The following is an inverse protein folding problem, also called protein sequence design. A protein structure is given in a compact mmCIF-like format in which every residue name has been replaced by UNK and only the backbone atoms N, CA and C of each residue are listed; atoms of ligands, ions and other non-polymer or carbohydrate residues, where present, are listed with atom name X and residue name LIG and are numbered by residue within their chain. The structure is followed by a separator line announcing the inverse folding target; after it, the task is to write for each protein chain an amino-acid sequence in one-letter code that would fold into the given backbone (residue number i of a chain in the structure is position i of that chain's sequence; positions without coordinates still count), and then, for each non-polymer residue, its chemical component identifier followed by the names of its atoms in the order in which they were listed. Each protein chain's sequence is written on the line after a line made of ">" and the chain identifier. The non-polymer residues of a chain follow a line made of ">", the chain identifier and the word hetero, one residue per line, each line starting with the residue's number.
data_IF_127993531703
#
_entry.id   IF_127993531703
#
_cell.length_a   1.000
_cell.length_b   1.000
_cell.length_c   1.000
_cell.angle_alpha   90.00
_cell.angle_beta   90.00
_cell.angle_gamma   90.00
#
_symmetry.space_group_name_H-M   'P 1'
#
loop_
_entity.id
_entity.type
_entity.pdbx_description
1 polymer ?
#
# COMPACT_ATOMS: atom_id res chain seq x y z
N UNK A 1 -6.38 -8.01 23.32
CA UNK A 1 -6.03 -9.10 24.27
C UNK A 1 -4.44 -8.99 24.37
N UNK A 2 -3.82 -8.78 25.37
CA UNK A 2 -2.38 -9.16 25.32
C UNK A 2 -2.04 -9.18 26.42
N UNK A 3 -1.20 -10.40 27.16
CA UNK A 3 -1.08 -10.90 28.51
C UNK A 3 0.45 -10.22 28.84
N UNK A 4 0.53 -9.40 28.88
CA UNK A 4 2.14 -9.42 30.61
C UNK A 4 2.91 -10.25 29.87
N UNK A 5 4.34 -9.31 29.68
CA UNK A 5 4.94 -8.67 31.05
C UNK A 5 5.28 -9.59 32.13
N UNK A 6 6.96 -8.83 32.84
CA UNK A 6 7.14 -7.76 33.18
C UNK A 6 8.96 -7.60 33.37
N UNK A 7 9.53 -6.78 33.13
CA UNK A 7 11.21 -6.27 33.86
C UNK A 7 12.05 -7.11 34.30
N UNK A 8 13.51 -6.46 33.57
CA UNK A 8 14.21 -5.05 34.20
C UNK A 8 15.55 -5.61 35.58
N UNK A 9 16.13 -5.22 35.89
CA UNK A 9 17.53 -4.56 35.32
C UNK A 9 18.54 -4.80 36.21
N UNK A 10 19.40 -3.93 35.21
CA UNK A 10 20.90 -3.35 36.02
C UNK A 10 21.50 -4.23 37.26
N UNK A 11 22.91 -3.74 37.63
CA UNK A 11 23.94 -3.12 37.75
C UNK A 11 25.02 -3.16 38.52
N UNK A 12 26.26 -2.89 39.07
CA UNK A 12 27.42 -3.02 38.03
C UNK A 12 28.70 -2.61 38.70
N UNK A 13 30.24 -2.47 37.97
CA UNK A 13 31.00 -2.31 38.30
C UNK A 13 32.03 -3.15 39.50
N UNK A 14 33.06 -2.97 39.88
CA UNK A 14 34.66 -2.64 39.02
C UNK A 14 35.53 -3.26 39.93
N UNK A 15 36.78 -3.52 39.65
CA UNK A 15 38.51 -3.33 39.49
C UNK A 15 38.52 -4.15 40.94
N UNK A 16 40.13 -4.68 41.39
CA UNK A 16 41.18 -4.35 41.05
C UNK A 16 42.32 -5.03 41.16
N UNK A 17 43.43 -5.22 40.33
CA UNK A 17 44.99 -5.92 40.75
C UNK A 17 45.24 -7.61 41.06
N UNK A 18 46.04 -7.96 41.39
CA UNK A 18 47.68 -7.99 40.59
C UNK A 18 48.26 -9.30 40.03
N UNK A 19 49.51 -9.03 39.23
CA UNK A 19 50.45 -10.23 38.94
C UNK A 19 50.07 -11.68 38.49
N UNK A 20 50.84 -12.12 37.36
CA UNK A 20 51.78 -11.50 36.57
C UNK A 20 52.10 -12.37 34.88
N UNK A 21 52.81 -12.55 35.13
CA UNK A 21 53.47 -12.66 32.93
C UNK A 21 53.20 -14.19 32.93
N UNK A 22 52.86 -14.62 31.66
CA UNK A 22 53.63 -14.83 30.73
C UNK A 22 52.99 -15.31 29.44
N UNK A 23 52.90 -14.71 27.89
CA UNK A 23 52.45 -14.89 26.93
C UNK A 23 51.83 -16.20 26.28
N UNK A 24 50.67 -15.25 25.65
CA UNK A 24 49.99 -15.69 24.55
C UNK A 24 50.50 -16.34 23.50
N UNK A 25 49.25 -17.11 22.21
CA UNK A 25 48.21 -16.59 21.89
C UNK A 25 47.44 -18.06 21.20
N UNK A 26 45.83 -17.62 21.52
CA UNK A 26 45.18 -17.94 20.24
C UNK A 26 44.42 -19.84 19.73
N UNK A 27 43.71 -20.04 19.84
CA UNK A 27 42.02 -19.10 19.56
C UNK A 27 41.02 -20.56 20.00
N UNK A 28 39.61 -20.51 20.48
CA UNK A 28 38.67 -20.87 20.09
C UNK A 28 37.80 -20.89 19.69
N UNK A 29 37.11 -21.51 18.73
CA UNK A 29 35.84 -21.60 18.24
C UNK A 29 34.76 -20.57 18.06
N UNK A 30 33.44 -20.58 17.11
CA UNK A 30 32.97 -21.78 16.68
C UNK A 30 32.79 -22.09 15.35
N UNK A 31 31.83 -22.92 15.51
CA UNK A 31 30.26 -23.49 14.61
C UNK A 31 30.36 -23.11 13.42
N UNK A 32 28.91 -24.15 13.22
CA UNK A 32 27.48 -24.69 12.13
C UNK A 32 28.94 -24.88 10.78
N UNK A 33 28.44 -26.17 10.76
CA UNK A 33 28.40 -27.22 9.24
C UNK A 33 27.19 -28.21 9.57
N UNK A 34 26.26 -28.13 8.77
CA UNK A 34 25.30 -29.21 8.60
C UNK A 34 25.16 -30.04 8.35
N UNK A 35 24.89 -31.66 8.43
CA UNK A 35 24.47 -32.88 7.69
C UNK A 35 25.12 -33.11 6.38
N UNK A 36 25.73 -33.48 6.09
CA UNK A 36 25.59 -34.89 5.01
C UNK A 36 26.32 -35.63 6.19
N UNK A 37 26.16 -37.37 5.58
CA UNK A 37 26.82 -38.56 5.77
C UNK A 37 28.05 -39.08 4.76
N UNK A 38 29.26 -38.93 5.37
CA UNK A 38 29.87 -39.66 4.99
C UNK A 38 29.91 -41.63 5.86
N UNK A 39 30.14 -42.52 5.59
CA UNK A 39 30.62 -43.42 6.12
C UNK A 39 31.92 -43.70 6.65
N UNK A 40 31.56 -43.86 7.79
CA UNK A 40 33.16 -44.96 8.39
C UNK A 40 33.64 -45.82 7.90
N UNK A 41 34.77 -46.18 7.66
CA UNK A 41 35.65 -47.51 7.97
C UNK A 41 35.65 -47.67 9.17
N UNK A 42 34.85 -48.82 9.47
CA UNK A 42 35.03 -49.36 11.25
C UNK A 42 35.59 -50.43 11.29
N UNK A 43 37.14 -50.06 11.73
CA UNK A 43 38.51 -50.81 12.32
C UNK A 43 37.65 -51.25 13.79
N UNK A 44 37.19 -52.88 13.67
CA UNK A 44 36.79 -53.11 14.74
C UNK A 44 37.93 -53.39 15.95
N UNK A 45 37.97 -52.92 17.00
CA UNK A 45 39.02 -52.28 17.88
C UNK A 45 38.97 -53.58 19.12
N UNK A 46 39.73 -54.85 18.76
CA UNK A 46 39.48 -55.92 20.36
C UNK A 46 40.26 -55.33 21.14
N UNK A 47 39.96 -55.06 22.79
CA UNK A 47 40.85 -54.70 23.24
C UNK A 47 40.39 -55.74 24.50
N UNK A 48 41.89 -56.74 24.48
CA UNK A 48 41.99 -57.88 25.00
C UNK A 48 42.87 -57.33 26.37
N UNK A 49 42.09 -57.36 27.93
CA UNK A 49 42.73 -57.08 28.90
C UNK A 49 43.79 -58.09 29.56
N UNK A 50 44.87 -57.82 30.10
CA UNK A 50 45.54 -58.21 30.17
C UNK A 50 45.55 -58.59 31.76
N UNK A 51 45.27 -59.47 32.46
CA UNK A 51 45.81 -59.70 34.06
C UNK A 51 45.41 -61.14 34.47
N UNK A 52 46.40 -61.72 35.17
CA UNK A 52 46.45 -63.15 35.21
C UNK A 52 48.20 -64.14 34.78
N UNK A 53 49.16 -63.77 35.62
CA UNK A 53 50.36 -64.97 35.74
C UNK A 53 50.09 -65.72 37.02
N UNK A 54 49.65 -66.99 37.05
CA UNK A 54 51.20 -67.64 37.36
C UNK A 54 51.55 -68.70 36.54
N UNK A 55 52.49 -69.83 36.51
CA UNK A 55 54.02 -70.11 37.14
C UNK A 55 53.86 -70.80 37.02
N UNK A 56 55.68 -71.65 36.00
CA UNK A 56 56.67 -72.76 35.65
C UNK A 56 56.46 -73.63 35.75
N UNK A 57 56.87 -74.97 35.18
CA UNK A 57 58.17 -74.79 35.12
C UNK A 57 58.55 -75.78 33.72
N UNK A 58 59.96 -74.78 33.38
CA UNK A 58 60.79 -75.24 32.39
C UNK A 58 60.26 -76.99 32.15
N UNK A 59 60.45 -77.91 30.77
CA UNK A 59 61.10 -78.84 30.63
C UNK A 59 61.64 -78.64 29.09
N UNK A 60 62.69 -79.45 29.05
CA UNK A 60 63.37 -79.52 27.54
C UNK A 60 62.76 -80.96 26.66
N UNK A 61 62.08 -81.25 25.97
CA UNK A 61 62.60 -82.43 25.37
C UNK A 61 62.80 -82.31 23.90
N UNK A 62 64.31 -82.31 23.32
CA UNK A 62 64.25 -82.66 22.07
C UNK A 62 63.20 -83.63 21.58
N UNK A 63 62.30 -83.43 20.59
CA UNK A 63 62.37 -84.26 19.68
C UNK A 63 61.75 -83.67 18.01
N UNK A 64 62.65 -84.58 17.38
CA UNK A 64 62.91 -84.17 15.95
C UNK A 64 61.52 -85.17 15.27
N UNK A 65 60.76 -84.13 14.88
CA UNK A 65 59.55 -84.36 14.37
C UNK A 65 59.76 -83.70 12.86
N UNK A 66 59.92 -84.67 11.68
CA UNK A 66 59.47 -83.96 10.67
C UNK A 66 58.19 -82.77 10.42
N UNK A 67 58.75 -81.62 9.19
CA UNK A 67 58.12 -81.06 8.56
C UNK A 67 57.23 -81.74 7.61
N UNK A 68 55.81 -82.04 7.66
CA UNK A 68 55.19 -82.49 6.22
C UNK A 68 54.85 -81.31 5.19
N UNK A 69 55.55 -81.75 4.17
CA UNK A 69 55.59 -80.81 2.82
C UNK A 69 54.23 -80.39 2.39
N UNK A 70 53.49 -79.55 3.64
CA UNK A 70 52.03 -79.29 3.32
C UNK A 70 52.37 -77.70 2.55
N UNK A 71 53.76 -77.24 2.14
CA UNK A 71 53.66 -75.83 2.07
C UNK A 71 53.23 -75.38 0.57
N UNK A 72 53.41 -76.69 -0.24
CA UNK A 72 53.09 -76.30 -1.47
C UNK A 72 51.41 -75.75 -1.79
N UNK A 73 50.81 -76.49 -1.26
CA UNK A 73 49.27 -76.09 -0.83
C UNK A 73 48.80 -74.88 -0.33
N UNK A 74 48.96 -74.76 0.16
CA UNK A 74 49.34 -73.46 1.45
C UNK A 74 49.30 -72.13 0.47
N UNK A 75 50.75 -71.94 -0.48
CA UNK A 75 50.84 -71.53 -1.06
C UNK A 75 50.32 -71.05 -2.31
N UNK A 76 49.54 -72.14 -3.06
CA UNK A 76 49.00 -71.77 -4.17
C UNK A 76 47.57 -71.40 -3.78
N UNK A 77 47.07 -71.82 -2.18
CA UNK A 77 45.58 -71.28 -1.81
C UNK A 77 45.71 -69.79 -1.95
N UNK A 78 47.41 -69.16 -1.26
CA UNK A 78 47.70 -67.66 -1.16
C UNK A 78 47.29 -67.28 -2.46
N UNK A 79 48.12 -67.53 -3.08
CA UNK A 79 48.02 -67.00 -4.40
C UNK A 79 46.58 -66.81 -5.35
N UNK A 80 46.17 -68.30 -5.19
CA UNK A 80 44.32 -67.96 -5.54
C UNK A 80 43.17 -66.82 -4.98
N UNK A 81 43.70 -66.79 -3.86
CA UNK A 81 43.23 -65.82 -3.02
C UNK A 81 43.58 -64.20 -3.47
N UNK A 82 44.86 -63.90 -3.69
CA UNK A 82 45.28 -62.37 -3.98
C UNK A 82 44.82 -62.41 -5.68
N UNK A 83 44.80 -63.95 -6.60
CA UNK A 83 44.49 -63.48 -8.07
C UNK A 83 42.49 -63.06 -8.03
N UNK A 84 41.90 -63.90 -6.67
CA UNK A 84 40.77 -63.80 -6.41
C UNK A 84 40.30 -62.25 -6.12
N UNK A 85 41.10 -61.99 -5.41
CA UNK A 85 40.57 -60.25 -4.52
C UNK A 85 41.29 -59.22 -5.63
N UNK A 86 42.07 -59.39 -6.92
CA UNK A 86 42.20 -58.86 -7.61
C UNK A 86 41.19 -58.58 -8.58
N UNK A 87 40.78 -60.07 -8.86
CA UNK A 87 39.99 -59.82 -10.00
C UNK A 87 38.39 -59.39 -9.59
N UNK A 88 38.24 -59.71 -8.13
CA UNK A 88 36.94 -59.12 -7.89
C UNK A 88 37.38 -57.44 -7.22
N UNK A 89 38.15 -56.81 -7.00
CA UNK A 89 38.30 -55.43 -7.32
C UNK A 89 38.46 -54.97 -8.76
N UNK A 90 38.63 -55.74 -9.58
CA UNK A 90 38.68 -55.17 -10.84
C UNK A 90 37.25 -54.77 -11.18
N UNK A 91 36.32 -56.20 -11.15
CA UNK A 91 34.75 -56.30 -11.65
C UNK A 91 34.41 -55.34 -10.94
N UNK A 92 34.33 -54.84 -9.22
CA UNK A 92 33.63 -53.71 -9.07
C UNK A 92 34.15 -52.33 -9.15
N UNK A 93 35.71 -52.09 -9.67
CA UNK A 93 36.16 -50.88 -10.39
C UNK A 93 35.26 -51.21 -12.17
N UNK A 94 35.09 -51.99 -12.68
CA UNK A 94 34.86 -51.76 -13.52
C UNK A 94 33.21 -51.61 -13.70
N UNK A 95 32.39 -51.75 -12.75
CA UNK A 95 31.03 -51.04 -13.10
C UNK A 95 30.83 -49.80 -12.37
N UNK A 96 30.42 -49.01 -13.05
CA UNK A 96 29.83 -47.63 -12.49
C UNK A 96 28.55 -47.29 -12.80
N UNK A 97 28.00 -45.71 -11.76
CA UNK A 97 26.48 -45.42 -11.93
C UNK A 97 26.73 -43.95 -12.76
N UNK A 98 25.97 -43.80 -14.07
CA UNK A 98 25.61 -42.67 -14.60
C UNK A 98 24.05 -42.50 -13.83
N UNK A 99 23.96 -40.80 -13.17
CA UNK A 99 23.00 -40.65 -12.47
C UNK A 99 21.80 -40.27 -13.22
N UNK A 100 20.47 -39.59 -12.75
CA UNK A 100 19.89 -39.56 -13.95
C UNK A 100 20.13 -38.26 -14.66
N UNK A 101 19.59 -37.63 -15.61
CA UNK A 101 19.70 -36.21 -15.94
C UNK A 101 21.13 -36.28 -16.24
N UNK A 102 22.23 -37.18 -17.01
CA UNK A 102 22.90 -37.22 -17.33
C UNK A 102 23.38 -38.13 -18.17
N UNK A 103 24.54 -38.20 -19.16
CA UNK A 103 24.67 -38.61 -20.35
C UNK A 103 26.09 -39.20 -20.33
N UNK A 104 26.73 -40.26 -19.92
CA UNK A 104 28.40 -40.89 -20.10
C UNK A 104 28.87 -41.06 -21.44
N UNK A 105 29.78 -39.83 -20.86
CA UNK A 105 30.64 -40.05 -22.74
C UNK A 105 32.20 -41.04 -22.15
N UNK A 106 32.51 -41.52 -22.99
CA UNK A 106 33.57 -42.68 -22.64
C UNK A 106 34.84 -42.59 -23.61
N UNK A 107 36.47 -42.37 -22.87
CA UNK A 107 37.43 -42.39 -23.26
C UNK A 107 38.15 -43.24 -23.32
N UNK A 108 38.50 -44.11 -24.06
CA UNK A 108 38.98 -45.12 -24.30
C UNK A 108 40.44 -45.22 -24.90
N UNK A 109 41.91 -44.69 -23.95
CA UNK A 109 43.36 -44.67 -24.54
C UNK A 109 43.46 -42.78 -24.62
N UNK A 110 42.22 -42.16 -24.20
CA UNK A 110 42.31 -40.59 -24.73
C UNK A 110 41.42 -40.29 -25.86
N UNK A 111 41.46 -41.58 -26.83
CA UNK A 111 39.98 -41.08 -28.03
C UNK A 111 38.68 -41.13 -27.41
N UNK A 112 38.01 -40.36 -27.77
CA UNK A 112 36.56 -40.50 -27.44
C UNK A 112 35.74 -41.48 -28.20
N UNK A 113 34.56 -42.33 -27.16
CA UNK A 113 33.89 -43.10 -28.31
C UNK A 113 32.88 -42.94 -28.54
N UNK A 114 32.58 -43.04 -30.09
CA UNK A 114 30.83 -42.82 -30.59
C UNK A 114 29.64 -43.24 -29.71
N UNK A 115 29.92 -44.27 -28.89
CA UNK A 115 28.87 -44.63 -28.45
C UNK A 115 28.77 -43.62 -27.25
N UNK A 116 27.70 -42.58 -26.49
CA UNK A 116 27.04 -42.33 -25.48
C UNK A 116 26.39 -43.39 -24.38
N UNK A 117 26.53 -43.21 -23.20
CA UNK A 117 25.22 -43.87 -22.79
C UNK A 117 24.57 -43.65 -21.60
N UNK A 118 22.97 -43.46 -22.09
CA UNK A 118 22.32 -42.95 -21.00
C UNK A 118 22.67 -43.42 -19.49
N UNK A 119 21.59 -42.77 -18.82
CA UNK A 119 21.35 -42.95 -17.11
C UNK A 119 21.46 -44.82 -16.69
N UNK A 120 22.05 -45.00 -15.45
CA UNK A 120 22.02 -46.31 -15.22
C UNK A 120 23.72 -46.99 -14.77
N UNK A 121 23.48 -48.39 -14.68
CA UNK A 121 24.69 -49.14 -14.59
C UNK A 121 25.11 -49.39 -15.89
N UNK A 122 26.50 -49.11 -15.75
CA UNK A 122 27.57 -49.49 -16.90
C UNK A 122 28.99 -49.88 -16.79
N UNK A 123 28.99 -50.81 -17.90
CA UNK A 123 30.60 -51.38 -17.62
C UNK A 123 31.34 -50.84 -18.51
N UNK A 124 32.88 -50.58 -18.03
CA UNK A 124 33.77 -49.87 -18.45
C UNK A 124 35.14 -50.93 -18.14
N UNK A 125 36.09 -50.96 -18.88
CA UNK A 125 37.35 -51.83 -18.64
C UNK A 125 37.92 -50.60 -17.58
N UNK A 126 38.45 -51.41 -16.27
CA UNK A 126 39.42 -50.08 -15.54
C UNK A 126 40.79 -50.03 -15.99
N UNK A 127 41.59 -48.91 -15.48
CA UNK A 127 42.80 -48.77 -16.29
C UNK A 127 42.72 -47.78 -17.90
N UNK A 128 41.79 -48.54 -18.92
CA UNK A 128 42.24 -48.01 -19.88
C UNK A 128 40.78 -47.27 -20.46
N UNK A 129 40.15 -47.23 -19.90
CA UNK A 129 38.78 -46.08 -19.74
C UNK A 129 38.29 -45.35 -18.76
N UNK A 130 37.94 -44.19 -19.45
CA UNK A 130 37.72 -43.35 -18.15
C UNK A 130 35.64 -42.82 -18.82
N UNK A 131 34.88 -42.37 -18.17
CA UNK A 131 33.91 -42.02 -18.20
C UNK A 131 33.74 -40.11 -17.75
N UNK A 132 33.15 -39.55 -18.32
CA UNK A 132 32.67 -38.16 -17.73
C UNK A 132 30.98 -38.28 -17.95
N UNK A 133 30.36 -37.70 -17.03
CA UNK A 133 28.86 -37.52 -17.32
C UNK A 133 28.78 -36.34 -16.92
N UNK A 134 28.20 -36.06 -18.25
CA UNK A 134 27.45 -34.61 -18.98
C UNK A 134 26.42 -35.03 -18.48
N UNK A 135 25.72 -33.62 -17.92
CA UNK A 135 24.69 -33.23 -17.56
C UNK A 135 23.58 -32.62 -18.81
N UNK A 136 22.36 -33.16 -18.90
CA UNK A 136 21.86 -32.27 -19.74
C UNK A 136 20.07 -32.21 -19.55
N UNK A 137 20.15 -32.01 -18.01
CA UNK A 137 18.69 -31.96 -17.61
C UNK A 137 19.33 -30.16 -17.67
N UNK A 138 17.90 -29.34 -17.20
CA UNK A 138 18.57 -27.91 -17.13
C UNK A 138 19.34 -27.58 -16.20
N UNK A 139 20.53 -26.85 -16.64
CA UNK A 139 21.63 -26.54 -15.41
C UNK A 139 21.47 -25.06 -15.28
N UNK A 140 22.59 -24.05 -14.30
CA UNK A 140 22.38 -22.90 -14.27
C UNK A 140 24.43 -22.90 -14.14
N UNK A 141 24.78 -22.19 -15.07
CA UNK A 141 25.86 -21.75 -15.46
C UNK A 141 26.56 -20.54 -14.56
N UNK A 142 27.34 -20.19 -13.16
CA UNK A 142 27.02 -19.00 -12.89
C UNK A 142 28.48 -18.14 -13.27
N UNK A 143 28.66 -17.06 -13.95
CA UNK A 143 29.63 -16.51 -14.27
C UNK A 143 29.81 -15.56 -13.15
N UNK A 144 31.18 -14.92 -12.60
CA UNK A 144 31.35 -14.56 -11.41
C UNK A 144 32.80 -13.36 -12.16
N UNK A 145 31.91 -12.30 -11.13
CA UNK A 145 33.11 -10.77 -11.35
C UNK A 145 33.64 -10.64 -12.88
N UNK A 146 32.43 -10.13 -13.74
CA UNK A 146 32.68 -9.96 -15.04
C UNK A 146 33.48 -8.69 -15.10
N UNK A 147 34.54 -7.91 -15.38
CA UNK A 147 34.99 -6.74 -15.70
C UNK A 147 34.39 -6.27 -17.08
N UNK A 148 33.93 -5.13 -16.62
CA UNK A 148 33.15 -4.52 -17.67
C UNK A 148 33.78 -2.86 -17.81
N UNK A 149 34.07 -2.66 -19.22
CA UNK A 149 34.83 -1.19 -19.37
C UNK A 149 33.58 -0.07 -19.66
N UNK A 150 33.07 1.06 -19.33
CA UNK A 150 31.60 1.64 -20.19
C UNK A 150 32.36 2.58 -21.12
N UNK A 151 31.56 2.85 -21.46
CA UNK A 151 31.67 4.17 -22.89
C UNK A 151 32.39 5.40 -22.18
N UNK A 152 31.93 5.96 -20.54
CA UNK A 152 32.94 6.91 -19.63
C UNK A 152 34.26 6.18 -19.13
N UNK A 153 34.91 5.55 -19.60
CA UNK A 153 36.08 4.95 -19.19
C UNK A 153 36.23 4.58 -17.67
N UNK A 154 34.63 4.12 -16.91
CA UNK A 154 34.62 3.63 -15.50
C UNK A 154 34.63 2.03 -15.53
N UNK A 155 35.65 1.63 -15.06
CA UNK A 155 35.55 -0.12 -14.31
C UNK A 155 34.34 -0.14 -13.73
N UNK A 156 33.54 -1.39 -14.29
CA UNK A 156 32.40 -1.70 -13.58
C UNK A 156 32.66 -3.26 -13.46
N UNK A 157 31.98 -3.83 -11.99
CA UNK A 157 32.28 -5.45 -11.61
C UNK A 157 30.63 -5.87 -12.33
N UNK A 158 30.38 -6.94 -13.18
CA UNK A 158 28.70 -8.08 -12.47
C UNK A 158 29.50 -8.79 -11.46
N UNK A 159 28.83 -8.72 -10.36
CA UNK A 159 28.79 -9.95 -9.17
C UNK A 159 28.85 -11.36 -9.54
N UNK A 160 27.16 -11.32 -10.29
CA UNK A 160 27.20 -12.79 -11.01
C UNK A 160 26.84 -12.37 -11.98
N UNK A 161 26.17 -13.56 -12.88
CA UNK A 161 25.44 -13.34 -14.16
C UNK A 161 24.86 -15.22 -14.03
N UNK A 162 23.60 -15.47 -14.30
CA UNK A 162 23.33 -16.69 -13.69
C UNK A 162 22.57 -17.16 -15.83
N UNK A 163 23.53 -18.13 -16.50
CA UNK A 163 22.88 -18.65 -17.60
C UNK A 163 21.82 -19.86 -17.49
N UNK A 164 20.53 -19.89 -17.95
CA UNK A 164 19.90 -21.26 -17.53
C UNK A 164 20.31 -21.52 -18.67
N UNK A 165 20.84 -23.10 -19.22
CA UNK A 165 20.90 -23.68 -20.25
C UNK A 165 20.51 -25.05 -19.99
N UNK A 166 20.71 -26.02 -21.44
CA UNK A 166 20.24 -27.43 -21.47
C UNK A 166 20.58 -27.96 -22.60
N UNK A 167 21.49 -29.19 -22.72
CA UNK A 167 22.46 -29.66 -23.48
C UNK A 167 21.15 -31.11 -24.02
N UNK A 168 20.95 -30.92 -25.37
CA UNK A 168 19.75 -31.85 -25.94
C UNK A 168 21.09 -33.67 -26.53
N UNK A 169 19.92 -34.42 -25.35
CA UNK A 169 21.38 -35.55 -25.65
C UNK A 169 21.68 -36.34 -26.55
N UNK A 170 21.18 -35.79 -28.03
CA UNK A 170 21.78 -36.21 -29.57
C UNK A 170 22.87 -35.64 -29.33
N UNK A 171 23.08 -34.49 -29.22
CA UNK A 171 24.16 -33.31 -29.08
C UNK A 171 25.14 -33.79 -28.95
N UNK A 172 25.57 -34.50 -27.35
CA UNK A 172 26.31 -34.55 -26.28
C UNK A 172 28.12 -35.01 -27.27
N UNK A 173 27.66 -36.24 -27.54
CA UNK A 173 29.02 -36.59 -28.03
C UNK A 173 29.77 -35.63 -29.65
N UNK A 174 28.77 -34.53 -30.38
CA UNK A 174 29.76 -33.85 -31.24
C UNK A 174 30.07 -32.43 -30.67
N UNK A 175 29.39 -31.90 -29.33
CA UNK A 175 30.06 -30.92 -28.48
C UNK A 175 30.99 -31.11 -27.65
N UNK A 176 30.80 -32.20 -27.17
CA UNK A 176 32.12 -33.08 -26.33
C UNK A 176 33.63 -33.42 -27.17
N UNK A 177 33.25 -33.41 -28.58
CA UNK A 177 34.20 -33.89 -29.64
C UNK A 177 34.62 -32.20 -29.83
N UNK A 178 34.03 -31.87 -29.86
CA UNK A 178 34.43 -30.19 -30.74
C UNK A 178 35.18 -29.23 -29.83
N UNK A 179 34.20 -29.24 -28.21
CA UNK A 179 34.59 -28.63 -27.29
C UNK A 179 35.30 -29.38 -25.80
N UNK A 180 35.49 -30.22 -26.11
CA UNK A 180 35.60 -31.29 -24.69
C UNK A 180 33.97 -31.20 -23.46
N UNK A 181 34.64 -31.62 -22.48
CA UNK A 181 33.71 -32.25 -21.36
C UNK A 181 33.64 -30.58 -20.64
N UNK A 182 34.17 -29.38 -20.52
CA UNK A 182 34.06 -28.69 -20.16
C UNK A 182 33.72 -27.32 -20.91
N UNK A 183 32.65 -27.46 -21.82
CA UNK A 183 32.53 -26.59 -22.93
C UNK A 183 31.75 -25.25 -22.42
N UNK A 184 31.36 -25.69 -20.93
CA UNK A 184 30.81 -24.65 -20.67
C UNK A 184 31.61 -23.16 -20.54
N UNK A 185 32.79 -23.50 -20.25
CA UNK A 185 34.12 -22.62 -20.11
C UNK A 185 34.03 -21.80 -21.53
N UNK A 186 33.86 -22.47 -22.73
CA UNK A 186 34.68 -21.97 -23.98
C UNK A 186 33.47 -21.63 -24.66
N UNK A 187 31.84 -22.00 -24.66
CA UNK A 187 30.81 -21.15 -25.21
C UNK A 187 30.06 -20.74 -24.36
N UNK A 188 30.10 -20.65 -23.32
CA UNK A 188 29.16 -19.78 -22.66
C UNK A 188 29.83 -18.52 -21.74
N UNK A 189 30.67 -19.22 -20.71
CA UNK A 189 31.60 -18.12 -19.94
C UNK A 189 32.78 -16.95 -20.53
N UNK A 190 33.17 -17.73 -21.83
CA UNK A 190 34.63 -16.82 -22.34
C UNK A 190 33.56 -15.57 -23.11
N UNK A 191 31.98 -16.23 -23.80
CA UNK A 191 30.90 -15.32 -25.01
C UNK A 191 30.88 -14.12 -24.08
N UNK A 192 29.84 -14.60 -22.63
CA UNK A 192 29.93 -13.76 -21.69
C UNK A 192 30.43 -12.39 -21.78
N UNK A 193 31.58 -13.01 -20.80
CA UNK A 193 32.59 -12.09 -21.09
C UNK A 193 32.95 -11.11 -22.15
N UNK A 194 33.32 -11.64 -23.54
CA UNK A 194 33.05 -10.75 -24.58
C UNK A 194 31.73 -10.15 -24.76
N UNK A 195 30.57 -10.31 -25.10
CA UNK A 195 29.75 -9.62 -25.36
C UNK A 195 29.06 -8.86 -24.35
N UNK A 196 29.47 -8.66 -23.17
CA UNK A 196 29.25 -8.04 -22.17
C UNK A 196 29.85 -6.52 -21.86
N UNK A 197 31.34 -6.96 -22.38
CA UNK A 197 32.25 -6.07 -22.96
C UNK A 197 32.16 -4.95 -23.85
N UNK A 198 31.41 -5.63 -25.03
CA UNK A 198 30.92 -4.88 -26.38
C UNK A 198 30.14 -3.93 -25.93
N UNK A 199 28.68 -4.64 -25.18
CA UNK A 199 28.03 -4.16 -24.65
C UNK A 199 28.35 -2.71 -23.70
N UNK A 200 29.23 -2.75 -22.86
CA UNK A 200 29.08 -1.52 -22.13
C UNK A 200 30.26 -0.64 -22.51
N UNK A 201 31.27 -1.12 -23.48
CA UNK A 201 32.09 -0.17 -24.52
C UNK A 201 31.28 0.63 -25.44
N UNK A 202 30.11 0.80 -25.56
CA UNK A 202 29.13 2.20 -26.45
C UNK A 202 28.35 2.08 -25.40
N UNK A 203 28.03 1.53 -24.08
CA UNK A 203 27.10 2.74 -23.09
C UNK A 203 27.64 3.37 -21.90
N UNK A 204 26.98 4.49 -21.45
CA UNK A 204 27.37 5.03 -20.92
C UNK A 204 27.27 4.33 -18.78
N UNK A 205 27.80 4.49 -17.85
CA UNK A 205 27.48 3.73 -16.80
C UNK A 205 26.17 4.02 -16.42
N UNK A 206 25.33 5.12 -16.70
CA UNK A 206 24.06 5.49 -16.34
C UNK A 206 22.82 4.87 -16.90
N UNK A 207 23.39 4.77 -18.49
CA UNK A 207 22.74 3.51 -19.34
C UNK A 207 22.77 2.22 -18.55
N UNK A 208 23.71 1.64 -18.34
CA UNK A 208 23.85 0.30 -17.95
C UNK A 208 23.52 0.09 -16.85
N UNK A 209 23.63 1.29 -15.63
CA UNK A 209 23.06 0.85 -14.12
C UNK A 209 21.56 1.52 -13.98
N UNK A 210 21.09 2.07 -14.68
CA UNK A 210 19.59 2.55 -14.81
C UNK A 210 18.41 2.41 -16.18
N UNK A 211 18.90 3.31 -17.48
CA UNK A 211 18.29 3.17 -18.33
C UNK A 211 17.77 2.12 -19.43
N UNK A 212 19.19 0.99 -19.68
CA UNK A 212 18.80 -0.23 -20.13
C UNK A 212 18.88 -1.66 -19.58
N UNK A 213 19.49 -1.38 -18.08
CA UNK A 213 19.54 -2.70 -17.36
C UNK A 213 18.64 -4.12 -17.69
N UNK A 214 17.88 -3.75 -17.85
CA UNK A 214 16.82 -4.62 -18.27
C UNK A 214 17.11 -5.04 -19.70
N UNK A 215 17.31 -4.29 -20.49
CA UNK A 215 17.86 -4.95 -21.66
C UNK A 215 18.72 -5.65 -21.65
N UNK A 216 19.74 -5.94 -21.68
CA UNK A 216 20.60 -6.37 -21.14
C UNK A 216 20.96 -8.25 -21.07
N UNK A 217 19.49 -8.37 -20.39
CA UNK A 217 19.42 -9.77 -20.28
C UNK A 217 18.58 -10.18 -21.39
N UNK A 218 18.07 -9.96 -21.95
CA UNK A 218 17.25 -10.28 -23.57
C UNK A 218 18.11 -10.20 -24.60
N UNK A 219 19.17 -9.08 -24.46
CA UNK A 219 20.15 -8.87 -25.62
C UNK A 219 21.39 -9.76 -25.59
N UNK A 220 21.75 -10.23 -23.97
CA UNK A 220 22.76 -11.62 -24.33
C UNK A 220 22.25 -12.81 -24.67
N UNK A 221 21.03 -13.13 -23.99
CA UNK A 221 20.44 -14.15 -24.29
C UNK A 221 20.11 -14.34 -25.95
N UNK A 222 20.02 -13.47 -26.65
CA UNK A 222 19.41 -13.59 -28.13
C UNK A 222 21.06 -13.31 -28.70
N UNK A 223 21.91 -12.88 -28.25
CA UNK A 223 23.07 -12.96 -29.21
C UNK A 223 24.08 -14.68 -28.88
N UNK A 224 23.84 -14.62 -27.55
CA UNK A 224 24.44 -16.05 -26.83
C UNK A 224 23.58 -17.58 -28.04
N UNK A 225 22.24 -17.10 -27.79
CA UNK A 225 21.58 -18.02 -28.39
C UNK A 225 21.83 -17.96 -29.91
N UNK A 226 22.38 -16.84 -30.79
CA UNK A 226 22.66 -16.69 -32.47
C UNK A 226 23.80 -17.40 -32.50
N UNK A 227 24.74 -17.48 -31.93
CA UNK A 227 26.33 -17.81 -31.96
C UNK A 227 26.14 -19.02 -31.71
N UNK A 228 25.87 -19.98 -30.57
CA UNK A 228 25.30 -21.08 -30.43
C UNK A 228 24.36 -21.81 -31.29
N UNK A 229 23.50 -21.58 -32.02
CA UNK A 229 23.10 -22.16 -33.17
C UNK A 229 24.00 -22.25 -34.33
N UNK A 230 25.01 -21.68 -34.49
CA UNK A 230 25.64 -21.94 -35.53
C UNK A 230 27.01 -22.89 -35.18
N UNK A 231 27.55 -22.71 -33.96
CA UNK A 231 28.56 -23.31 -33.06
C UNK A 231 28.36 -24.83 -32.69
N UNK A 232 27.57 -25.20 -32.17
CA UNK A 232 27.09 -25.75 -30.84
C UNK A 232 25.62 -26.53 -30.90
N UNK A 233 25.14 -26.52 -32.16
CA UNK A 233 23.64 -27.05 -32.72
C UNK A 233 23.54 -28.07 -31.34
N UNK A 234 22.08 -27.49 -30.42
CA UNK A 234 22.09 -28.61 -29.62
C UNK A 234 22.22 -28.38 -27.93
N UNK A 235 22.62 -27.17 -27.91
CA UNK A 235 23.06 -26.48 -26.29
C UNK A 235 22.36 -24.95 -26.60
N UNK A 236 21.43 -25.18 -25.62
CA UNK A 236 19.95 -23.90 -26.13
C UNK A 236 20.07 -23.29 -24.47
N UNK A 237 20.24 -22.04 -24.53
CA UNK A 237 19.73 -21.19 -23.68
C UNK A 237 18.34 -20.60 -23.49
N UNK A 238 18.02 -20.92 -22.02
CA UNK A 238 16.68 -20.81 -21.67
C UNK A 238 16.20 -19.23 -21.26
N UNK A 239 17.20 -18.79 -20.45
CA UNK A 239 17.09 -17.89 -19.95
C UNK A 239 18.49 -17.39 -19.42
N UNK A 240 18.63 -15.77 -19.36
CA UNK A 240 19.87 -15.23 -18.67
C UNK A 240 19.35 -14.38 -17.57
N UNK A 241 19.84 -14.23 -16.47
CA UNK A 241 19.80 -13.04 -15.60
C UNK A 241 21.16 -12.50 -15.18
N UNK A 242 21.11 -11.15 -14.98
CA UNK A 242 22.56 -10.10 -14.75
C UNK A 242 22.17 -9.39 -13.42
N UNK A 243 22.78 -9.59 -12.80
CA UNK A 243 22.89 -8.65 -11.50
C UNK A 243 23.51 -7.62 -11.63
N UNK A 244 22.82 -6.47 -10.82
CA UNK A 244 23.00 -5.26 -10.75
C UNK A 244 25.00 -5.13 -11.33
N UNK A 245 25.34 -3.87 -11.91
CA UNK A 245 27.21 -3.76 -12.08
C UNK A 245 27.26 -3.72 -10.16
N UNK A 246 28.96 -3.54 -9.86
CA UNK A 246 29.42 -3.12 -8.72
C UNK A 246 29.50 -1.97 -9.07
N UNK A 247 29.94 -1.15 -8.27
CA UNK A 247 30.11 0.55 -8.95
C UNK A 247 30.86 1.11 -7.88
N UNK A 248 32.42 1.90 -8.43
CA UNK A 248 33.40 2.18 -7.60
C UNK A 248 32.68 3.26 -5.92
N UNK A 249 32.91 3.14 -4.96
CA UNK A 249 31.99 3.88 -3.83
C UNK A 249 32.29 5.70 -3.80
N UNK A 250 32.82 6.32 -4.32
CA UNK A 250 33.52 7.29 -4.84
C UNK A 250 32.49 8.19 -5.94
N UNK A 251 32.03 6.87 -6.77
CA UNK A 251 31.58 7.50 -7.79
C UNK A 251 29.66 6.98 -7.59
N UNK A 252 29.51 6.18 -6.65
CA UNK A 252 27.92 5.66 -6.02
C UNK A 252 27.22 6.99 -5.45
N UNK A 253 28.50 7.77 -4.35
CA UNK A 253 27.95 8.47 -3.47
C UNK A 253 27.88 10.06 -4.47
N UNK A 254 28.15 9.69 -5.39
CA UNK A 254 28.05 11.19 -6.39
C UNK A 254 26.60 10.94 -7.08
N UNK A 255 26.05 9.62 -7.49
CA UNK A 255 25.03 9.32 -8.06
C UNK A 255 23.89 9.28 -7.36
N UNK A 256 24.23 8.72 -6.19
CA UNK A 256 22.95 9.24 -4.62
C UNK A 256 22.79 10.37 -4.36
N UNK A 257 23.76 11.42 -4.49
CA UNK A 257 23.16 12.82 -4.37
C UNK A 257 22.80 13.49 -5.69
N UNK A 258 23.29 13.08 -6.27
CA UNK A 258 22.68 13.48 -8.41
C UNK A 258 21.12 13.37 -8.24
N UNK A 259 20.75 11.89 -7.99
CA UNK A 259 19.64 11.68 -8.25
C UNK A 259 18.71 12.17 -6.61
N UNK A 260 19.05 12.38 -5.81
CA UNK A 260 18.79 13.00 -4.48
C UNK A 260 18.12 14.51 -5.01
N UNK A 261 19.01 15.50 -5.72
CA UNK A 261 18.92 16.47 -6.01
C UNK A 261 18.05 16.80 -7.37
N UNK A 262 17.67 15.89 -8.34
CA UNK A 262 17.25 15.34 -9.45
C UNK A 262 15.72 15.13 -8.90
N UNK A 263 15.29 14.31 -7.69
CA UNK A 263 14.10 14.43 -7.19
C UNK A 263 13.68 15.59 -6.50
N UNK A 264 14.40 16.38 -5.53
CA UNK A 264 14.07 17.56 -5.38
C UNK A 264 13.87 18.93 -6.53
N UNK A 265 14.06 18.80 -7.65
CA UNK A 265 13.73 19.47 -8.75
C UNK A 265 12.69 19.41 -9.25
N UNK A 266 12.71 18.10 -8.85
CA UNK A 266 11.54 17.41 -10.00
C UNK A 266 9.88 17.55 -8.58
N UNK A 267 10.19 17.22 -7.70
CA UNK A 267 9.61 18.07 -6.32
C UNK A 267 8.86 19.16 -6.47
N UNK A 268 10.50 20.77 -6.75
CA UNK A 268 9.97 21.86 -6.57
C UNK A 268 9.21 22.32 -8.09
N UNK A 269 9.08 21.69 -9.12
CA UNK A 269 8.24 21.98 -10.09
C UNK A 269 6.59 21.53 -10.20
N UNK A 270 6.59 20.37 -9.43
CA UNK A 270 5.32 19.94 -9.16
C UNK A 270 4.70 21.05 -8.18
N UNK A 271 5.26 21.33 -7.24
CA UNK A 271 4.88 22.37 -6.10
C UNK A 271 4.72 23.77 -6.94
N UNK A 272 5.73 24.07 -8.00
CA UNK A 272 5.29 24.93 -8.61
C UNK A 272 4.33 25.05 -9.34
N UNK A 273 3.61 24.01 -9.73
CA UNK A 273 2.51 24.04 -10.37
C UNK A 273 1.16 23.84 -9.74
N UNK A 274 1.78 23.38 -8.74
CA UNK A 274 0.38 22.86 -7.45
C UNK A 274 -0.31 24.42 -6.91
N UNK A 275 1.15 24.97 -6.70
CA UNK A 275 0.62 26.59 -6.00
C UNK A 275 0.32 27.87 -6.99
N UNK A 276 0.60 27.47 -8.49
CA UNK A 276 0.12 28.29 -9.64
C UNK A 276 -1.12 27.96 -9.62
N UNK A 277 -1.84 26.27 -9.86
CA UNK A 277 -3.26 26.20 -9.46
C UNK A 277 -4.15 26.45 -8.44
N UNK A 278 -3.65 26.20 -7.88
CA UNK A 278 -4.36 26.48 -5.93
C UNK A 278 -5.02 28.19 -6.24
N UNK A 279 -3.84 29.22 -6.45
CA UNK A 279 -3.97 30.88 -6.74
C UNK A 279 -4.58 30.80 -7.49
N UNK A 280 -4.98 29.80 -9.17
CA UNK A 280 -5.74 30.21 -10.20
C UNK A 280 -7.25 29.72 -9.29
N UNK A 281 -7.29 28.50 -8.30
CA UNK A 281 -8.53 28.49 -8.00
C UNK A 281 -9.05 29.07 -6.77
N UNK A 282 -8.36 29.47 -6.12
CA UNK A 282 -8.36 30.88 -4.89
C UNK A 282 -8.92 32.48 -5.92
N UNK A 283 -8.13 32.64 -6.81
CA UNK A 283 -9.07 33.59 -7.54
C UNK A 283 -10.42 33.29 -8.09
N UNK A 284 -10.37 31.92 -8.37
CA UNK A 284 -12.26 32.17 -9.28
C UNK A 284 -12.84 31.40 -7.95
N UNK A 285 -12.57 31.06 -6.90
CA UNK A 285 -13.34 30.95 -5.50
C UNK A 285 -13.89 32.12 -5.38
N UNK A 286 -13.10 33.14 -5.13
CA UNK A 286 -13.02 34.37 -4.21
C UNK A 286 -14.01 35.52 -5.86
N UNK A 287 -14.24 35.35 -6.89
CA UNK A 287 -15.19 35.44 -7.74
C UNK A 287 -16.72 34.69 -7.68
N UNK A 288 -16.53 33.37 -7.28
CA UNK A 288 -18.02 32.65 -6.87
C UNK A 288 -18.29 33.19 -5.75
N UNK A 289 -17.47 33.46 -4.93
CA UNK A 289 -17.99 34.24 -3.64
C UNK A 289 -18.68 35.33 -3.49
N UNK A 290 -17.95 36.02 -4.29
CA UNK A 290 -18.92 37.65 -4.71
C UNK A 290 -20.30 37.66 -5.35
N UNK A 291 -20.23 36.87 -6.43
CA UNK A 291 -20.87 36.29 -7.07
C UNK A 291 -22.55 35.68 -6.00
N UNK A 292 -22.00 34.59 -5.54
CA UNK A 292 -22.88 33.84 -4.50
C UNK A 292 -23.55 35.05 -3.41
N UNK A 293 -23.03 36.02 -2.79
CA UNK A 293 -22.89 36.99 -2.28
C UNK A 293 -24.15 38.32 -3.03
N UNK A 294 -24.00 38.19 -4.39
CA UNK A 294 -24.53 39.22 -4.85
C UNK A 294 -26.05 38.59 -5.12
N UNK A 295 -26.16 37.05 -5.58
CA UNK A 295 -27.57 36.56 -5.96
C UNK A 295 -27.90 36.57 -4.44
N UNK A 296 -27.56 35.90 -3.55
CA UNK A 296 -28.10 36.11 -1.83
C UNK A 296 -28.23 37.51 -1.52
N UNK A 297 -27.84 38.63 -2.36
CA UNK A 297 -28.11 40.28 -1.73
C UNK A 297 -29.62 40.60 -2.65
N UNK A 298 -29.68 39.90 -3.65
CA UNK A 298 -30.78 40.29 -5.03
C UNK A 298 -32.27 39.23 -4.19
N UNK A 299 -31.90 37.87 -3.73
CA UNK A 299 -32.99 37.10 -3.51
C UNK A 299 -33.81 37.51 -2.59
N UNK A 300 -32.55 37.89 -0.77
CA UNK A 300 -32.81 38.49 0.26
C UNK A 300 -33.64 40.28 -0.69
N UNK A 301 -33.47 41.03 -1.03
CA UNK A 301 -33.80 42.16 -1.22
C UNK A 301 -35.39 42.34 -2.42
N UNK A 302 -36.02 41.01 -3.31
CA UNK A 302 -36.81 40.36 -3.57
C UNK A 302 -37.83 39.90 -2.73
N UNK A 303 -37.13 39.33 -1.90
CA UNK A 303 -38.21 38.96 -0.58
C UNK A 303 -38.85 40.38 0.03
N UNK A 304 -37.72 41.45 0.69
CA UNK A 304 -37.99 42.71 1.21
C UNK A 304 -38.99 43.19 0.39
N UNK A 305 -38.97 43.29 -1.37
CA UNK A 305 -39.87 44.19 -1.91
C UNK A 305 -41.33 43.40 -2.16
N UNK A 306 -41.10 42.47 -1.90
CA UNK A 306 -42.32 41.43 -1.65
C UNK A 306 -43.65 41.25 -0.25
N UNK A 307 -42.28 41.56 0.59
CA UNK A 307 -42.91 42.19 2.50
C UNK A 307 -44.06 43.47 1.92
N UNK A 308 -42.88 44.50 1.45
CA UNK A 308 -43.47 45.60 1.52
C UNK A 308 -44.82 45.60 0.51
N UNK A 309 -44.83 45.05 -1.00
CA UNK A 309 -45.83 44.88 -1.45
C UNK A 309 -46.99 44.07 -0.86
N UNK A 310 -46.79 42.99 -0.11
CA UNK A 310 -47.97 42.40 0.52
C UNK A 310 -48.42 43.18 2.12
N UNK A 311 -47.53 44.03 2.33
CA UNK A 311 -47.78 45.21 3.21
C UNK A 311 -48.72 46.12 2.90
N UNK A 312 -48.54 46.77 1.67
CA UNK A 312 -49.13 47.74 1.05
C UNK A 312 -50.75 47.11 0.74
N UNK A 313 -50.88 46.05 0.10
CA UNK A 313 -51.80 44.99 -0.66
C UNK A 313 -53.19 44.93 0.79
N UNK A 314 -51.88 44.63 2.10
CA UNK A 314 -52.94 44.48 3.16
C UNK A 314 -53.52 45.33 3.50
N UNK A 315 -53.19 47.05 3.76
CA UNK A 315 -53.52 48.05 3.91
C UNK A 315 -54.75 48.60 2.63
N UNK A 316 -54.49 48.14 1.63
CA UNK A 316 -55.24 48.42 0.47
C UNK A 316 -56.72 47.76 1.35
N UNK A 317 -56.57 46.63 1.39
CA UNK A 317 -57.72 45.78 1.94
C UNK A 317 -58.50 45.69 2.94
N UNK A 318 -57.63 46.74 4.06
CA UNK A 318 -58.06 47.30 5.41
C UNK A 318 -58.75 48.44 5.29
N UNK A 319 -58.33 49.48 4.14
CA UNK A 319 -58.93 50.68 3.71
C UNK A 319 -60.28 50.52 2.79
N UNK A 320 -60.49 49.44 2.06
CA UNK A 320 -61.59 48.71 1.26
C UNK A 320 -62.39 48.87 2.40
N UNK A 321 -62.35 47.81 3.27
CA UNK A 321 -62.89 46.88 4.20
C UNK A 321 -63.11 48.00 5.37
N UNK A 322 -62.37 48.91 5.59
CA UNK A 322 -63.16 50.28 6.29
C UNK A 322 -63.96 50.78 6.05
N UNK A 323 -63.96 51.46 4.39
CA UNK A 323 -64.99 52.15 3.87
C UNK A 323 -66.23 51.33 3.43
N UNK A 324 -66.46 49.98 3.22
CA UNK A 324 -67.49 48.84 3.41
C UNK A 324 -68.13 48.90 4.40
N UNK A 325 -67.31 49.08 5.58
CA UNK A 325 -68.01 48.97 7.25
C UNK A 325 -69.12 50.13 7.29
N UNK A 326 -68.06 51.87 6.71
CA UNK A 326 -68.75 52.46 7.26
C UNK A 326 -70.02 52.93 6.41
N UNK A 327 -69.90 52.29 5.28
CA UNK A 327 -71.20 52.74 4.53
C UNK A 327 -71.91 51.60 4.77
N UNK A 328 -71.89 50.35 4.96
CA UNK A 328 -72.86 49.35 5.69
C UNK A 328 -73.41 49.62 6.79
N UNK A 329 -72.48 50.34 7.79
CA UNK A 329 -73.52 51.09 9.10
C UNK A 329 -74.24 52.86 8.44
N UNK A 330 -73.84 53.69 7.95
CA UNK A 330 -74.53 54.39 7.18
C UNK A 330 -75.57 54.13 7.04
N UNK A 331 -75.55 53.25 5.86
CA UNK A 331 -76.93 52.57 5.04
C UNK A 331 -78.04 51.57 6.22
N UNK A 332 -77.34 51.35 7.22
CA UNK A 332 -78.15 50.66 8.28
C UNK A 332 -78.81 51.83 9.20
N UNK A 333 -78.26 53.09 9.75
CA UNK A 333 -78.64 54.48 10.22
C UNK A 333 -79.72 54.61 9.05
N UNK A 334 -79.53 54.95 7.59
CA UNK A 334 -80.34 55.44 7.33
C UNK A 334 -81.38 54.86 7.06
N UNK A 335 -81.31 53.15 6.88
CA UNK A 335 -82.96 52.95 6.66
C UNK A 335 -83.94 52.33 7.79
N UNK A 336 -83.05 52.25 9.43
CA UNK A 336 -83.43 52.78 10.54
C UNK A 336 -84.58 53.65 10.89
N UNK A 337 -83.69 54.92 10.37
CA UNK A 337 -84.00 56.05 10.13
C UNK A 337 -85.29 56.14 9.33
N UNK A 338 -85.32 55.81 8.56
CA UNK A 338 -86.23 55.59 6.92
C UNK A 338 -87.60 55.01 7.88
N UNK A 339 -87.49 53.55 8.40
CA UNK A 339 -88.49 52.87 8.57
C UNK A 339 -89.31 53.60 10.14
N UNK A 340 -88.53 54.47 11.07
CA UNK A 340 -89.34 54.72 11.62
C UNK A 340 -89.85 56.29 11.18
N UNK A 341 -89.50 56.97 10.44
CA UNK A 341 -90.00 58.44 10.02
C UNK A 341 -91.39 57.21 9.06
N UNK A 342 -91.45 56.30 8.65
CA UNK A 342 -92.78 55.61 7.88
C UNK A 342 -93.33 55.18 9.08
N UNK A 343 -93.31 54.53 9.87
CA UNK A 343 -93.81 54.47 11.19
C UNK A 343 -94.44 55.32 11.53
N UNK A 344 -93.49 56.48 12.38
CA UNK A 344 -94.21 57.41 12.56
C UNK A 344 -95.28 58.32 11.67
N UNK A 345 -95.24 57.97 10.60
CA UNK A 345 -96.31 58.81 9.78
C UNK A 345 -97.42 57.92 9.52
N UNK A 346 -97.49 56.68 9.96
CA UNK A 346 -98.56 55.76 10.16
C UNK A 346 -99.48 55.85 11.70
N UNK A 347 -98.58 56.17 12.68
CA UNK A 347 -98.74 56.66 14.10
C UNK A 347 -99.58 57.90 14.16
N UNK A 348 -99.60 58.52 13.21
CA UNK A 348 -100.48 60.25 13.05
C UNK A 348 -101.69 60.15 12.93
N UNK A 349 -102.33 59.07 13.38
CA UNK A 349 -103.87 59.48 13.63
C UNK A 349 -104.28 59.77 15.41
N UNK A 350 -105.90 60.63 15.14
CA UNK A 350 -105.76 60.84 16.06
C UNK A 350 -106.10 60.20 17.20
N UNK A 351 -106.73 59.23 17.68
CA UNK A 351 -106.50 58.37 18.16
C UNK A 351 -105.57 57.67 19.03
N UNK A 352 -104.16 57.73 18.00
CA UNK A 352 -102.98 57.15 18.66
C UNK A 352 -102.58 58.29 19.25
N UNK A 353 -102.42 59.81 18.89
CA UNK A 353 -102.19 60.85 19.09
C UNK A 353 -102.86 61.40 21.00
N UNK A 354 -104.13 60.76 20.48
CA UNK A 354 -105.10 61.31 22.29
C UNK A 354 -104.58 59.75 22.82
N UNK A 355 -104.21 59.06 22.89
CA UNK A 355 -103.66 57.64 23.83
C UNK A 355 -102.52 58.00 24.09
N UNK A 356 -101.47 58.83 23.06
CA UNK A 356 -100.02 59.51 23.47
C UNK A 356 -100.17 60.45 24.87
N UNK A 357 -100.98 61.21 24.45
CA UNK A 357 -101.08 62.57 25.26
C UNK A 357 -101.78 62.11 26.53
N UNK A 358 -102.62 60.78 26.32
CA UNK A 358 -103.31 60.53 27.78
C UNK A 358 -101.97 59.84 28.74
N UNK A 359 -101.48 58.60 27.82
CA UNK A 359 -99.84 57.92 28.75
C UNK A 359 -99.19 59.39 28.98
N UNK A 360 -98.83 60.17 28.57
CA UNK A 360 -97.59 61.66 28.61
C UNK A 360 -98.41 61.89 29.90
N UNK A 361 -99.84 62.49 29.67
CA UNK A 361 -100.42 63.35 31.50
C UNK A 361 -100.47 61.76 32.28
N UNK A 362 -100.88 61.03 32.08
CA UNK A 362 -100.32 59.84 32.97
C UNK A 362 -99.45 59.94 33.78
N UNK A 363 -97.86 59.75 33.00
CA UNK A 363 -96.57 59.80 33.26
C UNK A 363 -96.66 60.75 34.00
N UNK A 364 -97.40 62.18 33.87
CA UNK A 364 -96.51 63.33 34.21
C UNK A 364 -97.59 64.01 35.72
N UNK A 365 -98.55 63.34 35.71
CA UNK A 365 -99.84 64.06 36.71
C UNK A 365 -99.86 63.00 38.02
N UNK A 366 -99.19 64.00 39.15
CA UNK A 366 -98.77 63.57 40.60
C UNK A 366 -100.28 63.92 41.04
N UNK A 367 -100.86 63.28 41.80
CA UNK A 367 -101.94 63.94 42.37
C UNK A 367 -101.96 63.88 43.93
N UNK A 368 -102.29 64.63 44.58
CA UNK A 368 -102.54 65.25 45.94
C UNK A 368 -103.60 65.67 46.12
N UNK A 369 -104.14 65.19 47.88
CA UNK A 369 -105.32 65.21 48.85
C UNK A 369 -105.17 65.69 50.03
N UNK A 370 -105.61 66.84 50.12
CA UNK A 370 -105.90 67.35 51.48
C UNK A 370 -106.67 68.74 51.45
N UNK A 371 -107.36 69.43 52.69
CA UNK A 371 -108.53 69.75 52.92
C UNK A 371 -108.75 71.34 52.66
N UNK A 372 -107.16 71.67 52.46
CA UNK A 372 -107.33 73.08 51.77
C UNK A 372 -106.40 72.93 50.82
N UNK A 373 -106.75 73.65 49.44
CA UNK A 373 -106.07 73.25 48.09
C UNK A 373 -105.91 74.68 47.76
N UNK A 374 -104.67 74.98 47.53
CA UNK A 374 -104.41 76.41 46.60
C UNK A 374 -104.65 76.93 45.43
N UNK A 375 -105.31 77.79 45.12
CA UNK A 375 -106.13 77.85 43.84
C UNK A 375 -104.86 78.17 43.26
N UNK A 376 -104.78 77.35 42.27
CA UNK A 376 -103.48 77.51 41.11
C UNK A 376 -104.06 76.90 39.71
N UNK A 377 -105.11 77.05 39.35
CA UNK A 377 -105.61 76.52 38.28
C UNK A 377 -106.49 77.73 37.91
N UNK A 378 -106.80 78.86 37.01
CA UNK A 378 -107.13 80.12 36.72
C UNK A 378 -106.35 79.91 35.07
N UNK A 379 -106.75 80.08 33.92
CA UNK A 379 -105.70 80.81 32.89
C UNK A 379 -105.37 82.13 33.45
N UNK A 380 -103.97 82.89 33.01
CA UNK A 380 -103.35 83.57 32.43
C UNK A 380 -102.06 83.70 31.61
N UNK A 381 -102.38 84.74 30.50
CA UNK A 381 -101.64 85.09 29.23
C UNK A 381 -99.79 85.39 29.75
N UNK A 382 -98.76 85.90 28.81
CA UNK A 382 -97.69 85.49 28.62
C UNK A 382 -96.55 86.63 28.72
N UNK A 383 -95.69 86.05 29.64
CA UNK A 383 -94.19 86.73 29.23
C UNK A 383 -92.99 86.48 30.49
N UNK A 384 -92.61 85.85 30.60
CA UNK A 384 -90.90 85.69 30.48
C UNK A 384 -90.67 86.12 31.49
N UNK A 385 -89.22 85.15 31.81
CA UNK A 385 -88.30 84.71 32.35
C UNK A 385 -87.16 83.73 31.91
N UNK A 386 -85.94 83.49 31.54
CA UNK A 386 -84.72 83.92 31.85
C UNK A 386 -83.68 83.65 32.73
N UNK A 387 -82.82 82.65 31.92
CA UNK A 387 -81.73 82.40 32.92
C UNK A 387 -80.62 82.23 31.89
N UNK A 388 -79.21 82.27 32.77
CA UNK A 388 -78.30 82.96 31.69
C UNK A 388 -77.19 82.27 31.10
N UNK A 389 -75.83 82.59 30.24
CA UNK A 389 -75.12 81.61 30.15
C UNK A 389 -73.58 81.44 30.69
N UNK A 390 -73.31 80.64 30.45
CA UNK A 390 -71.69 80.03 30.58
C UNK A 390 -70.47 79.56 29.28
N UNK A 391 -69.75 80.13 29.50
CA UNK A 391 -68.51 79.89 28.68
C UNK A 391 -67.15 79.31 29.42
N UNK A 392 -66.48 78.73 28.50
CA UNK A 392 -64.94 78.41 28.65
C UNK A 392 -64.17 78.22 27.54
N UNK A 393 -62.73 78.71 27.21
CA UNK A 393 -62.01 78.61 26.31
C UNK A 393 -60.93 79.15 27.19
N UNK A 394 -59.44 79.14 27.03
CA UNK A 394 -57.74 78.90 27.29
C UNK A 394 -57.34 77.29 26.60
N UNK A 395 -55.85 76.96 26.13
CA UNK A 395 -55.26 77.56 26.00
C UNK A 395 -53.89 77.12 27.13
N UNK A 396 -53.23 76.56 26.11
CA UNK A 396 -51.53 76.47 26.90
C UNK A 396 -50.98 75.52 25.77
N UNK A 397 -49.69 76.51 25.48
CA UNK A 397 -48.66 75.70 23.86
C UNK A 397 -47.19 75.95 24.53
N UNK A 398 -45.95 75.27 23.40
CA UNK A 398 -44.88 75.56 23.32
C UNK A 398 -44.07 75.19 24.77
N UNK A 399 -42.59 74.85 24.58
CA UNK A 399 -41.92 74.82 23.04
C UNK A 399 -40.94 73.69 22.96
N UNK A 400 -39.67 73.54 22.20
CA UNK A 400 -38.47 72.93 22.36
C UNK A 400 -38.21 70.97 22.12
N UNK A 401 -37.44 70.66 21.73
CA UNK A 401 -36.24 70.85 20.30
C UNK A 401 -35.79 70.06 19.76
N UNK A 402 -35.50 70.74 18.55
CA UNK A 402 -34.29 69.59 17.49
C UNK A 402 -33.13 70.08 18.48
N UNK A 403 -31.88 68.71 18.11
CA UNK A 403 -30.21 68.52 17.32
C UNK A 403 -29.56 66.97 17.90
N UNK A 404 -28.71 66.84 16.88
CA UNK A 404 -28.08 65.88 16.29
C UNK A 404 -28.54 64.42 16.55
#
# INVERSE_FOLDING_TARGET
>A
MCYYSITQSAESRSSQSHKGKCCCPALYQPLVVSRVRAAQVLIVRLHVNIKGIPCYPICSVSHLFFLPPLTRMAQWGAIFSIIAAIGGAALLAAVHKIDEGHTGVYYRGGALLTSTSGPGFHLMLPFITTYKAVQTTLQTDEVKNVPCGTSGGVMIYFDRIEVVNYLIPSAVYDIVRNFTADYDKALIFNKVHHELNQFCSVHSLQEVYIGLFDQIDENLKLTLQEDLTSMAPGLIIQAVRVTKPNIPESIRRNYELMESEKTKLLISQQTQKVVEKEAETERIKAVIEAEKVAQVAEIKYGQKVMEKETEKKISEIEDDAFLARQKAKADAEFYTAQRAAEANKLKLTPEYLQLMKYQAIAANSKIYFGNDIPQMFVDSGPAGASSKPSAAMDIVGEQILDID
#
